data_IF_310660153425
#
_entry.id   IF_310660153425
#
_cell.length_a   1.000
_cell.length_b   1.000
_cell.length_c   1.000
_cell.angle_alpha   90.00
_cell.angle_beta   90.00
_cell.angle_gamma   90.00
#
_symmetry.space_group_name_H-M   'P 1'
#
loop_
_entity.id
_entity.type
_entity.pdbx_description
1 polymer ?
#
# COMPACT_ATOMS: atom_id res chain seq x y z
N UNK A 1 -17.64 18.63 -7.28
CA UNK A 1 -18.55 18.26 -6.60
C UNK A 1 -18.04 18.96 -5.74
N UNK A 2 -18.87 19.93 -4.49
CA UNK A 2 -18.79 20.20 -2.92
C UNK A 2 -18.78 19.14 -2.17
N UNK A 3 -17.77 19.07 -1.17
CA UNK A 3 -17.86 18.46 -0.17
C UNK A 3 -18.70 18.43 1.22
N UNK A 4 -19.27 19.36 1.09
CA UNK A 4 -20.08 20.59 2.52
C UNK A 4 -21.37 19.82 2.04
N UNK A 5 -21.68 19.58 0.36
CA UNK A 5 -23.04 19.47 0.03
C UNK A 5 -23.34 17.54 0.31
N UNK A 6 -21.95 17.08 0.28
CA UNK A 6 -22.40 15.47 0.20
C UNK A 6 -22.21 15.19 1.63
N UNK A 7 -21.61 15.78 2.57
CA UNK A 7 -21.44 15.32 4.16
C UNK A 7 -22.57 15.56 4.68
N UNK A 8 -23.89 16.40 4.23
CA UNK A 8 -25.06 17.22 4.57
C UNK A 8 -25.65 16.15 4.77
N UNK A 9 -25.46 14.83 3.71
CA UNK A 9 -26.63 14.23 3.27
C UNK A 9 -26.94 13.04 4.70
N UNK A 10 -28.29 12.88 4.98
CA UNK A 10 -28.36 11.96 6.34
C UNK A 10 -27.77 10.70 6.42
N UNK A 11 -26.69 10.25 5.69
CA UNK A 11 -26.48 8.78 5.56
C UNK A 11 -24.70 9.34 6.34
N UNK A 12 -24.20 10.61 6.27
CA UNK A 12 -23.16 11.37 7.00
C UNK A 12 -23.51 11.48 8.10
N UNK A 13 -24.44 11.51 8.89
CA UNK A 13 -25.16 12.52 9.98
C UNK A 13 -24.29 11.44 11.07
N UNK A 14 -23.46 10.51 11.04
CA UNK A 14 -22.32 9.90 12.14
C UNK A 14 -21.12 10.13 12.27
N UNK A 15 -20.85 11.80 11.58
CA UNK A 15 -19.72 12.42 11.28
C UNK A 15 -20.06 13.66 12.12
N UNK A 16 -21.26 13.90 12.81
CA UNK A 16 -21.69 14.76 14.08
C UNK A 16 -22.05 13.94 15.00
N UNK A 17 -22.58 13.19 14.69
CA UNK A 17 -23.33 12.34 16.03
C UNK A 17 -22.51 11.53 17.02
N UNK A 18 -21.38 10.35 15.98
CA UNK A 18 -20.74 9.23 16.51
C UNK A 18 -19.37 9.93 17.51
N UNK A 19 -19.59 9.28 18.63
CA UNK A 19 -18.92 9.78 20.55
C UNK A 19 -17.33 10.07 20.00
N UNK A 20 -16.80 9.31 18.78
CA UNK A 20 -15.51 9.61 18.15
C UNK A 20 -15.33 10.59 17.31
N UNK A 21 -16.33 10.85 17.08
CA UNK A 21 -15.95 12.04 15.81
C UNK A 21 -16.51 13.56 16.35
N UNK A 22 -17.32 14.02 15.48
CA UNK A 22 -18.04 15.49 15.81
C UNK A 22 -16.57 16.31 15.77
N UNK A 23 -16.65 17.22 17.31
CA UNK A 23 -15.76 18.18 17.45
C UNK A 23 -14.18 17.66 16.85
N UNK A 24 -13.90 16.12 17.18
CA UNK A 24 -12.47 15.88 16.88
C UNK A 24 -12.31 15.52 15.59
N UNK A 25 -12.91 15.89 14.72
CA UNK A 25 -12.69 15.79 13.69
C UNK A 25 -11.64 17.02 13.16
N UNK A 26 -10.42 16.78 12.72
CA UNK A 26 -8.97 17.91 12.50
C UNK A 26 -9.53 17.93 10.89
N UNK A 27 -9.25 16.98 10.38
CA UNK A 27 -9.84 17.29 8.59
C UNK A 27 -10.62 16.14 7.80
N UNK A 28 -11.87 16.66 6.98
CA UNK A 28 -12.62 16.12 5.94
C UNK A 28 -11.50 16.50 4.61
N UNK A 29 -11.53 15.14 3.66
CA UNK A 29 -11.23 15.34 2.10
C UNK A 29 -11.82 14.35 1.57
N UNK A 30 -12.33 14.72 -0.04
CA UNK A 30 -12.64 13.51 -0.83
C UNK A 30 -11.50 12.54 -0.70
N UNK A 31 -11.46 11.14 -1.16
CA UNK A 31 -10.61 10.56 -1.29
C UNK A 31 -10.99 10.05 -2.79
N UNK A 32 -10.45 9.15 -3.14
CA UNK A 32 -10.43 8.21 -4.09
C UNK A 32 -10.41 9.15 -5.64
N UNK A 33 -11.62 8.50 -6.71
CA UNK A 33 -11.07 9.03 -7.89
C UNK A 33 -11.65 10.62 -7.93
N UNK A 34 -12.48 10.80 -7.03
CA UNK A 34 -12.79 12.96 -6.73
C UNK A 34 -11.72 13.43 -6.31
N UNK A 35 -10.65 13.02 -5.54
CA UNK A 35 -9.61 13.56 -5.01
C UNK A 35 -7.94 13.55 -6.40
N UNK A 36 -8.49 12.67 -6.89
CA UNK A 36 -7.63 12.81 -8.13
C UNK A 36 -8.15 13.56 -9.40
N UNK A 37 -9.27 14.30 -9.53
CA UNK A 37 -10.15 14.13 -10.60
C UNK A 37 -10.69 13.69 -11.78
N UNK A 38 -10.73 11.64 -11.63
CA UNK A 38 -10.54 11.03 -12.04
C UNK A 38 -12.08 10.57 -12.34
N UNK A 39 -13.19 11.55 -11.40
CA UNK A 39 -14.41 10.34 -11.05
C UNK A 39 -15.61 10.58 -12.36
N UNK A 40 -15.88 9.70 -12.70
CA UNK A 40 -17.19 9.32 -13.63
C UNK A 40 -18.49 9.67 -12.98
N UNK A 41 -19.77 9.91 -13.38
CA UNK A 41 -20.88 10.38 -13.34
C UNK A 41 -21.30 8.81 -12.23
N UNK A 42 -21.20 7.91 -12.63
CA UNK A 42 -20.75 6.45 -11.76
C UNK A 42 -19.91 6.20 -10.81
N UNK A 43 -19.31 7.00 -10.43
CA UNK A 43 -18.14 7.37 -9.31
C UNK A 43 -18.17 6.80 -8.17
N UNK A 44 -18.21 6.63 -7.46
CA UNK A 44 -18.63 6.34 -5.91
C UNK A 44 -17.71 7.72 -5.41
N UNK A 45 -18.47 7.98 -3.82
CA UNK A 45 -17.92 8.98 -2.91
C UNK A 45 -16.57 7.85 -1.96
N UNK A 46 -15.35 8.42 -2.17
CA UNK A 46 -14.44 8.13 -1.08
C UNK A 46 -14.42 9.62 -0.16
N UNK A 47 -14.82 9.11 1.31
CA UNK A 47 -14.54 10.32 2.20
C UNK A 47 -13.13 10.15 3.29
N UNK A 48 -12.15 10.81 3.13
CA UNK A 48 -11.11 10.42 4.14
C UNK A 48 -11.02 11.61 5.16
N UNK A 49 -10.35 11.60 6.17
CA UNK A 49 -10.25 12.27 7.32
C UNK A 49 -9.33 11.79 8.50
N UNK A 50 -9.16 13.00 9.30
CA UNK A 50 -8.20 12.89 10.38
C UNK A 50 -9.27 13.66 12.16
N UNK A 51 -9.01 12.68 12.68
CA UNK A 51 -9.69 12.50 13.88
C UNK A 51 -8.58 13.03 15.46
N UNK A 52 -8.95 13.64 15.96
CA UNK A 52 -7.80 13.81 17.43
C UNK A 52 -7.98 12.86 18.37
N UNK A 53 -7.35 12.17 18.83
CA UNK A 53 -7.71 10.96 19.83
C UNK A 53 -8.19 11.45 21.32
N UNK A 54 -8.99 10.38 21.72
CA UNK A 54 -9.35 10.51 23.16
C UNK A 54 -8.15 11.10 23.91
N UNK A 55 -8.44 11.97 24.99
CA UNK A 55 -7.41 12.21 26.32
C UNK A 55 -6.78 11.20 26.64
N UNK A 56 -7.91 10.12 27.44
CA UNK A 56 -7.23 8.93 27.51
C UNK A 56 -6.61 7.88 27.22
N UNK A 57 -6.92 7.86 25.52
CA UNK A 57 -5.69 7.45 24.76
C UNK A 57 -4.57 7.56 24.78
N UNK A 58 -4.47 9.06 24.57
CA UNK A 58 -2.96 9.86 24.55
C UNK A 58 -2.03 8.98 25.46
N UNK A 59 -2.84 9.22 26.89
CA UNK A 59 -2.13 9.29 27.90
C UNK A 59 -2.26 8.12 28.84
N UNK A 60 -2.20 6.87 27.61
CA UNK A 60 -2.14 5.43 27.77
C UNK A 60 -3.27 4.80 28.83
N UNK A 61 -4.72 5.16 29.09
CA UNK A 61 -5.53 4.84 29.89
C UNK A 61 -6.51 4.25 28.80
N UNK A 62 -6.02 4.50 27.54
CA UNK A 62 -6.99 3.33 26.59
C UNK A 62 -7.83 1.75 26.52
N UNK A 63 -6.87 1.11 27.66
CA UNK A 63 -7.25 -0.13 27.83
C UNK A 63 -8.28 -0.14 28.81
N UNK A 64 -8.57 0.89 29.49
CA UNK A 64 -9.69 1.29 30.54
C UNK A 64 -11.26 1.00 29.75
N UNK A 65 -11.32 0.91 28.18
CA UNK A 65 -12.66 0.56 27.30
C UNK A 65 -13.01 0.22 27.96
N UNK A 66 -14.43 0.15 28.01
CA UNK A 66 -15.46 -0.92 27.91
C UNK A 66 -15.57 -1.55 27.00
N UNK A 67 -16.12 -3.27 26.87
CA UNK A 67 -15.89 -4.15 26.37
C UNK A 67 -16.75 -4.02 25.05
N UNK A 68 -18.32 -3.05 25.54
CA UNK A 68 -18.84 -2.97 24.15
C UNK A 68 -18.75 -2.17 23.22
N UNK A 69 -17.78 -1.20 23.22
CA UNK A 69 -17.11 -0.79 22.04
C UNK A 69 -16.11 -1.61 21.11
N UNK A 70 -15.82 -2.65 21.18
CA UNK A 70 -14.88 -3.47 20.96
C UNK A 70 -15.65 -4.53 19.86
N UNK A 71 -17.27 -4.16 20.05
CA UNK A 71 -18.19 -4.60 19.32
C UNK A 71 -18.41 -3.76 18.19
N UNK A 72 -18.09 -3.15 17.94
CA UNK A 72 -18.41 -1.66 17.21
C UNK A 72 -17.86 -1.85 15.83
N UNK A 73 -18.08 -2.43 14.62
CA UNK A 73 -17.64 -2.68 13.32
C UNK A 73 -16.96 -1.47 12.71
N UNK A 74 -17.67 -0.56 12.73
CA UNK A 74 -17.02 0.93 12.52
C UNK A 74 -15.51 1.33 13.50
N UNK A 75 -15.27 0.33 14.90
CA UNK A 75 -13.86 1.08 15.17
C UNK A 75 -12.70 0.22 15.27
N UNK A 76 -11.54 0.46 14.55
CA UNK A 76 -10.85 0.07 14.49
C UNK A 76 -9.50 0.51 15.73
N UNK A 77 -9.03 -0.75 16.48
CA UNK A 77 -8.16 -0.30 17.65
C UNK A 77 -7.11 -1.13 17.57
N UNK A 78 -5.57 -0.56 17.72
CA UNK A 78 -4.68 -0.80 18.59
C UNK A 78 -3.97 -0.92 19.52
N UNK A 79 -2.75 -1.33 19.44
CA UNK A 79 -2.21 -1.21 21.39
C UNK A 79 -2.40 -1.03 22.27
N UNK A 80 -2.47 0.48 21.47
CA UNK A 80 -2.73 2.19 22.17
C UNK A 80 -3.87 2.79 22.23
N UNK A 81 -4.98 1.82 22.16
CA UNK A 81 -6.52 1.79 21.94
C UNK A 81 -6.84 2.48 20.29
N UNK A 82 -8.10 3.78 20.19
CA UNK A 82 -8.92 3.68 19.17
C UNK A 82 -7.50 4.52 18.39
N UNK A 83 -8.00 3.67 16.83
CA UNK A 83 -6.83 4.11 15.98
C UNK A 83 -7.60 4.84 14.47
N UNK A 84 -8.82 4.40 14.32
CA UNK A 84 -8.99 4.64 12.95
C UNK A 84 -11.12 4.09 13.05
N UNK A 85 -11.75 5.13 12.21
CA UNK A 85 -13.08 4.55 12.07
C UNK A 85 -13.59 4.54 10.92
N UNK A 86 -13.86 3.27 10.29
CA UNK A 86 -14.51 2.90 9.04
C UNK A 86 -16.09 2.99 8.77
N UNK A 87 -16.68 3.82 7.82
CA UNK A 87 -17.91 3.40 7.66
C UNK A 87 -18.09 2.89 6.20
N UNK A 88 -18.31 2.37 5.97
CA UNK A 88 -18.33 1.13 5.27
C UNK A 88 -19.94 1.64 3.81
N UNK A 89 -20.55 1.75 4.01
CA UNK A 89 -21.74 2.08 3.40
C UNK A 89 -21.27 3.61 2.58
N UNK A 90 -20.70 4.17 3.53
CA UNK A 90 -20.30 5.74 2.58
C UNK A 90 -18.84 5.68 2.32
N UNK A 91 -18.33 4.66 1.95
CA UNK A 91 -16.86 4.76 1.95
C UNK A 91 -15.97 5.91 2.98
N UNK A 92 -16.13 5.61 3.84
CA UNK A 92 -16.05 7.13 5.04
C UNK A 92 -14.80 6.52 5.46
N UNK A 93 -13.39 6.45 5.57
CA UNK A 93 -12.31 6.17 6.56
C UNK A 93 -12.04 7.28 7.44
N UNK A 94 -11.48 7.43 8.74
CA UNK A 94 -10.94 8.49 9.44
C UNK A 94 -9.50 7.80 10.45
N UNK A 95 -8.74 8.68 10.31
CA UNK A 95 -7.20 7.84 11.05
C UNK A 95 -6.82 8.78 12.30
N UNK A 96 -6.81 8.57 13.57
CA UNK A 96 -6.52 8.97 14.62
C UNK A 96 -5.14 9.74 14.49
N UNK A 97 -5.22 10.89 14.96
CA UNK A 97 -3.48 11.66 14.43
C UNK A 97 -2.23 10.80 14.59
N UNK A 98 -2.22 9.94 15.54
CA UNK A 98 -0.86 9.26 16.02
C UNK A 98 -0.63 8.13 14.83
N UNK A 99 -1.27 7.78 14.44
CA UNK A 99 -1.98 6.56 13.35
C UNK A 99 -1.42 7.51 12.00
N UNK A 100 -2.40 8.76 11.36
CA UNK A 100 -2.02 9.21 10.35
C UNK A 100 -0.82 9.69 10.16
N UNK A 101 -0.27 9.98 11.41
CA UNK A 101 1.26 10.94 11.26
C UNK A 101 2.09 9.41 11.06
N UNK A 102 1.90 8.68 11.36
CA UNK A 102 2.95 7.27 11.59
C UNK A 102 3.00 7.21 9.95
N UNK A 103 1.59 7.05 8.64
CA UNK A 103 1.85 6.98 7.83
C UNK A 103 2.39 8.16 6.82
N UNK A 104 2.37 8.88 7.36
CA UNK A 104 2.94 10.06 6.42
C UNK A 104 4.44 9.98 6.63
N UNK A 105 5.08 9.82 7.83
CA UNK A 105 6.23 9.28 7.73
C UNK A 105 6.74 8.26 7.42
N UNK A 106 6.14 7.21 7.05
CA UNK A 106 6.56 6.18 5.69
C UNK A 106 6.11 6.57 3.88
N UNK A 107 6.19 7.78 3.77
CA UNK A 107 5.54 8.29 2.91
C UNK A 107 4.27 7.05 1.90
N UNK A 108 3.30 6.40 2.98
CA UNK A 108 2.27 5.94 2.66
C UNK A 108 1.47 6.14 1.77
N UNK A 109 1.14 5.25 0.44
CA UNK A 109 0.17 6.49 -1.11
C UNK A 109 -0.97 6.54 -1.10
N UNK A 110 -1.56 5.43 0.26
CA UNK A 110 -3.01 5.67 0.20
C UNK A 110 -3.55 6.58 1.02
N UNK A 111 -2.38 7.47 1.74
CA UNK A 111 -2.78 8.33 2.88
C UNK A 111 -1.90 9.62 2.98
N UNK A 112 -0.79 9.96 2.19
CA UNK A 112 -0.18 11.13 2.02
C UNK A 112 -1.08 11.85 1.03
N UNK A 113 -1.97 10.87 0.35
CA UNK A 113 -2.59 11.93 -0.45
C UNK A 113 -4.06 12.90 -0.44
N UNK A 114 -4.10 12.87 1.03
CA UNK A 114 -4.77 13.03 1.66
C UNK A 114 -4.37 14.86 2.16
N UNK A 115 -3.02 14.94 2.07
CA UNK A 115 -2.04 16.16 1.95
C UNK A 115 -1.83 17.17 0.81
N UNK A 116 -2.14 16.14 -0.48
CA UNK A 116 -2.43 16.69 -2.14
C UNK A 116 -3.37 16.81 -2.35
N UNK A 117 -4.43 17.25 -1.48
CA UNK A 117 -5.79 17.56 -2.26
C UNK A 117 -6.11 18.78 -2.30
N UNK A 118 -7.28 19.11 -3.67
CA UNK A 118 -6.97 20.38 -3.55
C UNK A 118 -8.06 21.33 -2.53
N UNK A 119 -7.96 23.09 -2.55
CA UNK A 119 -8.66 23.29 -1.18
C UNK A 119 -9.82 23.10 -1.09
N UNK A 120 -10.26 23.27 -2.01
CA UNK A 120 -12.03 22.81 -2.35
C UNK A 120 -12.82 21.82 -2.02
N UNK A 121 -11.64 20.40 -1.96
CA UNK A 121 -11.73 19.38 -1.81
C UNK A 121 -12.17 18.81 -0.17
N UNK A 122 -11.50 19.70 0.75
CA UNK A 122 -10.99 19.67 2.04
C UNK A 122 -12.32 20.27 2.67
N UNK A 123 -12.85 19.53 4.25
CA UNK A 123 -14.43 20.24 4.97
C UNK A 123 -14.00 20.32 6.42
N UNK A 124 -14.84 20.89 7.31
CA UNK A 124 -14.11 20.44 8.41
C UNK A 124 -12.54 20.64 9.08
N UNK A 125 -11.87 21.56 8.43
CA UNK A 125 -10.42 21.69 8.62
C UNK A 125 -10.05 22.58 10.15
N UNK A 126 -10.09 21.68 11.32
CA UNK A 126 -9.89 23.00 12.35
C UNK A 126 -8.30 23.47 12.24
N UNK A 127 -8.04 24.01 13.30
CA UNK A 127 -6.88 24.44 14.02
C UNK A 127 -5.55 23.19 13.74
N UNK A 128 -5.88 21.78 13.85
CA UNK A 128 -5.04 20.85 13.88
C UNK A 128 -4.81 20.65 12.37
N UNK A 129 -5.67 20.44 11.77
CA UNK A 129 -5.85 20.03 10.55
C UNK A 129 -4.74 20.89 9.83
N UNK A 130 -5.17 22.08 10.11
CA UNK A 130 -4.83 23.00 9.34
C UNK A 130 -2.98 22.97 9.40
N UNK A 131 -2.33 23.15 10.97
CA UNK A 131 -1.05 22.95 11.19
C UNK A 131 -0.78 21.65 10.77
N UNK A 132 -1.12 20.50 10.30
CA UNK A 132 -0.29 19.66 9.21
C UNK A 132 -0.28 19.53 8.51
N UNK A 133 -1.58 20.54 7.49
CA UNK A 133 -1.50 21.05 6.20
C UNK A 133 -0.28 22.11 5.65
N UNK A 134 -0.06 22.77 6.80
CA UNK A 134 0.64 24.25 6.49
C UNK A 134 2.39 23.12 6.55
N UNK A 135 2.58 21.87 6.84
CA UNK A 135 3.62 21.39 7.03
C UNK A 135 3.62 20.24 6.39
N UNK A 136 3.00 20.11 5.35
CA UNK A 136 3.16 18.39 4.97
C UNK A 136 4.82 18.36 4.21
N UNK A 137 5.40 19.00 4.02
CA UNK A 137 6.75 19.15 3.30
C UNK A 137 7.61 18.11 4.40
N UNK A 138 7.24 18.54 5.58
CA UNK A 138 8.06 17.53 6.76
C UNK A 138 8.00 16.09 6.41
N UNK A 139 6.79 15.22 5.58
CA UNK A 139 6.94 14.20 5.44
C UNK A 139 7.60 13.74 4.13
N UNK A 140 8.06 14.74 3.54
CA UNK A 140 9.08 14.22 2.26
C UNK A 140 9.88 13.51 2.37
N UNK A 141 10.16 12.58 1.94
CA UNK A 141 11.40 11.50 1.73
C UNK A 141 11.55 11.29 0.56
N UNK A 142 12.54 10.42 0.21
CA UNK A 142 12.90 9.31 -0.85
C UNK A 142 12.04 8.10 -0.64
N UNK A 143 11.81 7.91 1.02
CA UNK A 143 10.97 6.55 0.81
C UNK A 143 9.90 6.72 -0.17
N UNK A 144 9.59 8.19 -0.54
CA UNK A 144 8.29 7.72 -1.66
C UNK A 144 9.01 6.80 -2.90
N UNK A 145 9.97 6.37 -3.21
CA UNK A 145 10.65 5.51 -4.31
C UNK A 145 9.53 4.32 -4.06
N UNK A 146 10.68 3.85 -2.72
CA UNK A 146 10.27 2.63 -1.81
C UNK A 146 8.28 2.36 -1.87
N UNK A 147 8.63 3.05 -1.13
CA UNK A 147 6.58 2.98 -0.98
C UNK A 147 5.79 3.04 -1.71
N UNK A 148 6.10 4.10 -2.97
CA UNK A 148 4.96 4.38 -4.02
C UNK A 148 5.42 2.71 -5.20
N UNK A 149 6.97 2.27 -5.62
CA UNK A 149 7.41 1.81 -6.59
C UNK A 149 6.69 0.43 -6.01
N UNK A 150 6.91 0.01 -4.55
CA UNK A 150 6.54 -1.06 -3.84
C UNK A 150 5.52 -1.35 -3.78
N UNK A 151 4.64 -0.68 -4.01
CA UNK A 151 2.91 -0.59 -4.50
C UNK A 151 2.15 -0.41 -5.42
N UNK A 152 3.27 0.42 -6.09
CA UNK A 152 2.52 -0.03 -8.09
C UNK A 152 3.47 -1.50 -8.59
N UNK A 153 4.31 -1.97 -7.86
CA UNK A 153 4.82 -3.52 -8.91
C UNK A 153 3.74 -4.22 -7.87
N UNK A 154 3.12 -3.97 -7.33
CA UNK A 154 2.40 -5.16 -6.30
C UNK A 154 1.01 -4.74 -7.14
N UNK A 155 0.10 -4.00 -7.50
CA UNK A 155 -0.76 -3.23 -7.97
C UNK A 155 -0.19 -3.86 -9.99
N UNK A 156 0.76 -3.59 -10.41
CA UNK A 156 0.77 -4.34 -11.93
C UNK A 156 1.09 -5.93 -11.67
N UNK A 157 1.26 -6.38 -10.70
CA UNK A 157 1.44 -8.15 -10.30
C UNK A 157 -0.17 -8.39 -10.53
N UNK A 158 -0.70 -7.68 -9.71
CA UNK A 158 -2.46 -8.20 -9.34
C UNK A 158 -3.37 -7.91 -10.74
N UNK A 159 -2.75 -6.87 -11.86
CA UNK A 159 -2.92 -6.71 -12.86
C UNK A 159 -3.13 -7.82 -14.08
N UNK A 160 -1.43 -8.32 -14.01
CA UNK A 160 -1.20 -9.57 -14.77
C UNK A 160 -1.56 -10.52 -14.54
N UNK A 161 -1.96 -10.73 -13.37
CA UNK A 161 -2.61 -11.71 -12.74
C UNK A 161 -4.22 -11.81 -12.97
N UNK A 162 -5.08 -10.52 -13.28
CA UNK A 162 -6.37 -11.13 -13.91
C UNK A 162 -6.74 -10.45 -15.18
N UNK A 163 -5.95 -10.34 -15.68
CA UNK A 163 -5.34 -10.56 -17.09
C UNK A 163 -5.12 -11.58 -17.99
N UNK A 164 -4.43 -12.60 -17.21
CA UNK A 164 -3.87 -13.72 -17.70
C UNK A 164 -5.02 -14.51 -17.73
N UNK A 165 -4.65 -15.38 -18.89
CA UNK A 165 -5.92 -16.78 -19.10
C UNK A 165 -5.76 -17.24 -17.97
N UNK A 166 -6.55 -18.20 -18.24
CA UNK A 166 -7.00 -19.27 -17.33
C UNK A 166 -5.87 -20.75 -17.68
N UNK A 167 -4.57 -20.36 -17.94
CA UNK A 167 -3.50 -20.68 -17.79
C UNK A 167 -2.63 -21.37 -16.26
N UNK A 168 -3.46 -21.09 -14.73
CA UNK A 168 -3.19 -20.07 -14.27
C UNK A 168 -2.10 -21.18 -13.02
N UNK A 169 -1.72 -22.29 -13.33
CA UNK A 169 -0.82 -23.16 -12.43
C UNK A 169 0.82 -22.66 -12.22
N UNK A 170 1.13 -22.05 -13.27
CA UNK A 170 2.74 -22.26 -12.63
C UNK A 170 3.44 -20.85 -12.76
N UNK A 171 3.19 -19.73 -13.82
CA UNK A 171 4.13 -18.64 -13.70
C UNK A 171 3.73 -17.67 -12.35
N UNK A 172 2.51 -17.94 -11.98
CA UNK A 172 1.85 -16.78 -11.03
C UNK A 172 2.66 -16.65 -9.57
N UNK A 173 3.02 -18.06 -9.21
CA UNK A 173 3.15 -18.58 -7.89
C UNK A 173 5.35 -18.11 -7.89
N UNK A 174 5.77 -18.29 -9.12
CA UNK A 174 7.28 -17.88 -9.05
C UNK A 174 7.30 -16.30 -9.11
N UNK A 175 6.66 -15.62 -9.49
CA UNK A 175 6.87 -13.74 -9.59
C UNK A 175 6.30 -13.57 -7.65
N UNK A 176 5.42 -13.94 -7.40
CA UNK A 176 4.99 -13.27 -6.07
C UNK A 176 5.83 -14.22 -4.72
N UNK A 177 6.40 -15.08 -5.20
CA UNK A 177 7.32 -15.44 -4.12
C UNK A 177 8.72 -14.94 -4.83
N UNK A 178 9.31 -14.73 -5.65
CA UNK A 178 10.31 -13.50 -5.84
C UNK A 178 10.40 -12.58 -5.38
N UNK A 179 9.58 -11.38 -5.22
CA UNK A 179 9.40 -10.57 -4.50
C UNK A 179 8.86 -9.94 -3.10
N UNK A 180 8.46 -11.31 -2.51
CA UNK A 180 8.52 -11.77 -1.16
C UNK A 180 10.04 -11.81 -0.60
N UNK A 181 10.88 -12.60 -1.53
CA UNK A 181 12.27 -13.18 -0.84
C UNK A 181 12.75 -11.61 -0.89
N UNK A 182 12.90 -10.71 -1.65
CA UNK A 182 13.86 -9.80 -2.15
C UNK A 182 13.49 -8.84 -0.96
N UNK A 183 12.07 -8.63 -0.31
CA UNK A 183 11.25 -8.30 0.23
C UNK A 183 12.05 -8.56 1.88
N UNK A 184 11.73 -9.79 2.31
CA UNK A 184 12.57 -10.32 3.71
C UNK A 184 14.22 -10.59 3.37
N UNK A 185 14.78 -10.88 2.59
CA UNK A 185 15.96 -10.21 2.47
C UNK A 185 16.61 -9.16 2.84
N UNK A 186 15.71 -7.85 2.25
CA UNK A 186 16.37 -6.65 2.22
C UNK A 186 15.80 -6.34 4.21
N UNK A 187 14.25 -6.51 4.31
CA UNK A 187 13.63 -6.19 5.87
C UNK A 187 14.92 -6.92 6.50
N UNK A 188 15.25 -8.47 6.84
CA UNK A 188 16.52 -8.92 7.00
C UNK A 188 17.58 -8.46 7.28
N UNK A 189 18.25 -7.73 5.96
CA UNK A 189 19.39 -6.61 6.40
C UNK A 189 19.15 -5.69 6.77
N UNK A 190 18.42 -5.06 6.67
CA UNK A 190 18.26 -3.73 7.83
C UNK A 190 17.68 -3.87 8.88
N UNK A 191 16.92 -4.97 9.53
CA UNK A 191 16.82 -5.01 10.97
C UNK A 191 17.74 -6.02 11.45
N UNK A 192 18.09 -6.79 11.01
CA UNK A 192 19.30 -7.69 11.62
C UNK A 192 21.14 -7.67 11.58
N UNK A 193 21.62 -7.17 12.72
CA UNK A 193 22.48 -6.73 12.01
C UNK A 193 23.68 -8.14 11.74
N UNK A 194 23.21 -9.03 12.47
CA UNK A 194 24.11 -10.05 12.43
C UNK A 194 23.81 -11.25 11.02
N UNK A 195 22.49 -10.51 10.58
CA UNK A 195 21.76 -11.56 9.55
C UNK A 195 22.80 -10.89 8.34
N UNK A 196 23.50 -12.48 7.50
CA UNK A 196 23.40 -11.89 5.85
C UNK A 196 22.84 -12.80 5.30
N UNK A 197 22.72 -12.62 4.03
CA UNK A 197 21.65 -12.95 2.84
C UNK A 197 21.80 -14.42 2.79
N UNK A 198 23.42 -14.92 2.10
CA UNK A 198 23.33 -16.24 2.70
C UNK A 198 22.94 -16.90 3.33
N UNK A 199 22.39 -16.25 5.03
CA UNK A 199 21.89 -17.06 5.74
C UNK A 199 20.89 -17.69 6.16
N UNK A 200 20.15 -17.39 5.10
CA UNK A 200 18.47 -17.76 4.62
C UNK A 200 18.41 -18.12 3.23
N UNK A 201 18.87 -19.51 2.54
CA UNK A 201 18.32 -20.37 1.21
C UNK A 201 16.66 -20.65 1.19
N UNK A 202 16.13 -20.44 -0.11
CA UNK A 202 14.57 -20.54 0.11
C UNK A 202 14.75 -21.91 -1.75
N UNK A 203 13.71 -22.54 -1.55
CA UNK A 203 13.73 -23.68 -2.38
C UNK A 203 12.21 -23.95 -2.38
N UNK A 204 11.73 -24.28 -4.03
CA UNK A 204 10.21 -24.18 -4.50
C UNK A 204 11.13 -25.87 -4.62
N UNK A 205 10.15 -26.79 -4.46
CA UNK A 205 10.21 -28.56 -4.56
C UNK A 205 9.09 -28.45 -4.94
N UNK A 206 9.29 -29.82 -5.74
CA UNK A 206 7.94 -30.96 -5.58
C UNK A 206 7.61 -32.09 -4.11
N UNK A 207 6.68 -32.56 -4.01
CA UNK A 207 7.15 -32.84 -2.50
C UNK A 207 7.37 -34.02 -2.26
N UNK A 208 8.58 -34.15 -3.15
CA UNK A 208 9.20 -35.46 -2.92
C UNK A 208 11.00 -35.04 -2.36
N UNK A 209 10.87 -33.56 -2.80
CA UNK A 209 12.31 -32.63 -2.49
C UNK A 209 13.11 -32.21 -3.88
N UNK A 210 12.49 -32.69 -4.97
CA UNK A 210 12.77 -32.54 -6.14
C UNK A 210 13.08 -30.76 -6.52
N UNK A 211 13.90 -30.18 -7.20
CA UNK A 211 13.90 -28.77 -7.39
C UNK A 211 13.17 -28.79 -8.61
N UNK A 212 12.07 -27.50 -8.65
CA UNK A 212 11.38 -27.41 -9.85
C UNK A 212 12.50 -26.67 -10.99
N UNK A 213 12.07 -26.78 -12.41
CA UNK A 213 12.88 -26.64 -13.56
C UNK A 213 12.18 -25.08 -14.48
N UNK A 214 12.60 -24.51 -14.27
CA UNK A 214 11.49 -23.31 -15.47
C UNK A 214 11.99 -22.87 -16.69
N UNK A 215 11.26 -23.15 -17.73
CA UNK A 215 11.93 -23.28 -18.88
C UNK A 215 12.94 -24.03 -19.54
N UNK A 216 13.51 -25.07 -18.81
CA UNK A 216 14.19 -25.86 -19.17
C UNK A 216 15.50 -25.39 -18.30
N UNK A 217 15.84 -24.43 -17.48
CA UNK A 217 16.81 -23.82 -16.63
C UNK A 217 16.60 -24.12 -14.69
N UNK A 218 17.07 -25.26 -14.65
CA UNK A 218 17.01 -25.64 -13.21
C UNK A 218 17.10 -23.54 -11.97
N UNK A 219 15.98 -23.72 -11.43
CA UNK A 219 15.94 -22.13 -10.59
C UNK A 219 16.62 -22.57 -9.17
N UNK A 220 17.32 -22.17 -8.88
CA UNK A 220 17.19 -21.01 -7.67
C UNK A 220 16.82 -20.52 -6.82
N UNK A 221 16.45 -19.98 -5.59
CA UNK A 221 15.27 -18.71 -5.59
C UNK A 221 16.04 -17.51 -5.98
N UNK A 222 17.68 -17.57 -5.92
CA UNK A 222 18.27 -16.19 -6.22
C UNK A 222 17.83 -15.92 -7.70
N UNK A 223 17.75 -17.29 -8.76
CA UNK A 223 17.72 -17.18 -10.36
C UNK A 223 16.02 -16.58 -10.39
N UNK A 224 15.13 -16.54 -9.78
CA UNK A 224 13.96 -16.12 -9.84
C UNK A 224 13.62 -14.73 -9.95
N UNK A 225 14.19 -13.76 -9.37
CA UNK A 225 14.81 -12.44 -9.99
C UNK A 225 15.29 -12.15 -11.15
N UNK A 226 16.20 -13.29 -11.52
CA UNK A 226 16.76 -13.13 -13.19
C UNK A 226 16.35 -13.98 -14.13
N UNK A 227 15.21 -14.68 -14.02
CA UNK A 227 14.38 -15.27 -15.26
C UNK A 227 13.44 -14.29 -15.47
N UNK A 228 12.99 -13.36 -14.70
CA UNK A 228 12.02 -11.57 -15.02
C UNK A 228 12.61 -11.35 -16.65
N UNK A 229 13.28 -11.62 -17.13
CA UNK A 229 13.97 -10.84 -18.78
C UNK A 229 12.54 -11.62 -19.81
N UNK A 230 12.40 -13.42 -19.54
CA UNK A 230 12.15 -13.79 -20.11
C UNK A 230 10.19 -14.93 -19.57
N UNK A 231 10.17 -14.78 -20.75
CA UNK A 231 8.01 -15.42 -20.47
C UNK A 231 8.34 -16.95 -20.38
N UNK A 232 8.40 -17.32 -18.89
CA UNK A 232 7.66 -18.40 -17.95
C UNK A 232 6.50 -18.74 -18.91
N UNK A 233 6.73 -20.14 -19.60
CA UNK A 233 5.83 -21.21 -20.35
C UNK A 233 5.72 -22.04 -19.87
N UNK A 234 6.29 -23.05 -19.06
CA UNK A 234 6.71 -24.04 -18.41
C UNK A 234 7.44 -24.45 -17.08
N UNK A 235 6.74 -25.27 -16.37
CA UNK A 235 7.75 -25.57 -15.37
C UNK A 235 7.51 -26.95 -14.73
N UNK A 236 8.83 -27.21 -14.56
CA UNK A 236 8.74 -28.65 -14.44
C UNK A 236 9.37 -29.84 -13.43
N UNK A 237 9.14 -30.84 -13.09
CA UNK A 237 10.28 -31.79 -11.75
C UNK A 237 10.55 -33.09 -12.77
N UNK A 238 11.42 -33.17 -12.98
CA UNK A 238 12.05 -34.42 -13.90
C UNK A 238 11.58 -34.39 -15.22
N UNK A 239 11.22 -33.21 -15.65
CA UNK A 239 10.65 -32.97 -17.08
C UNK A 239 9.29 -33.48 -16.95
N UNK A 240 8.34 -33.52 -16.35
CA UNK A 240 6.66 -33.56 -16.32
C UNK A 240 6.57 -32.45 -15.57
N UNK A 241 4.99 -32.05 -16.46
CA UNK A 241 4.87 -30.70 -15.84
C UNK A 241 4.14 -31.06 -14.22
N UNK A 242 4.62 -29.84 -13.29
CA UNK A 242 3.81 -30.14 -12.04
C UNK A 242 2.52 -29.50 -11.72
N UNK A 243 1.68 -29.74 -11.10
CA UNK A 243 0.34 -29.23 -10.24
C UNK A 243 0.38 -28.31 -8.86
N UNK A 244 -0.55 -27.50 -8.87
CA UNK A 244 -0.45 -26.43 -7.52
C UNK A 244 -0.23 -27.35 -6.47
N UNK A 245 -0.89 -28.47 -6.47
CA UNK A 245 -1.01 -29.19 -5.00
C UNK A 245 0.25 -29.91 -4.96
N UNK A 246 1.03 -29.86 -6.04
CA UNK A 246 2.47 -31.26 -5.62
C UNK A 246 3.75 -30.06 -5.16
N UNK A 247 3.49 -28.88 -5.28
CA UNK A 247 4.29 -28.02 -5.23
C UNK A 247 4.77 -27.85 -3.21
N UNK A 248 5.77 -27.22 -2.86
CA UNK A 248 6.69 -26.99 -1.31
C UNK A 248 7.38 -25.83 -1.46
N UNK A 249 7.11 -25.25 -0.56
CA UNK A 249 8.22 -24.20 -0.23
C UNK A 249 9.49 -24.40 0.78
N UNK A 250 10.65 -24.90 0.59
CA UNK A 250 11.68 -24.79 1.23
C UNK A 250 12.52 -23.86 2.10
N UNK A 251 13.13 -23.93 3.12
CA UNK A 251 14.14 -23.42 3.65
C UNK A 251 15.85 -23.93 4.37
N UNK A 252 16.58 -23.31 3.92
CA UNK A 252 17.60 -23.55 4.73
C UNK A 252 18.08 -22.64 5.23
N UNK A 253 18.09 -22.63 6.57
CA UNK A 253 18.65 -21.56 7.46
C UNK A 253 20.23 -22.03 8.25
N UNK A 254 21.13 -21.39 7.71
CA UNK A 254 22.51 -21.55 8.57
C UNK A 254 22.96 -19.75 9.09
N UNK A 255 23.15 -20.32 10.62
CA UNK A 255 22.71 -19.15 11.38
C UNK A 255 23.54 -19.67 12.71
N UNK A 256 24.78 -19.13 13.26
CA UNK A 256 25.51 -19.78 14.27
C UNK A 256 24.72 -18.52 15.67
N UNK A 257 24.97 -18.80 17.19
CA UNK A 257 24.51 -17.40 18.13
C UNK A 257 24.03 -16.18 18.05
N UNK A 258 22.96 -16.38 17.21
CA UNK A 258 21.83 -15.11 16.70
C UNK A 258 21.11 -14.69 18.04
N UNK A 259 21.26 -13.30 18.60
CA UNK A 259 20.40 -12.94 19.51
C UNK A 259 19.22 -12.91 19.36
N UNK A 260 18.50 -13.09 20.73
CA UNK A 260 17.00 -13.77 20.31
C UNK A 260 15.92 -12.60 19.98
N UNK A 261 16.20 -11.58 20.11
CA UNK A 261 15.17 -10.19 19.27
C UNK A 261 15.80 -10.58 17.62
N UNK A 262 17.17 -10.75 17.44
CA UNK A 262 16.56 -10.79 15.69
C UNK A 262 16.38 -12.72 15.34
N UNK A 263 16.27 -13.16 15.90
CA UNK A 263 16.10 -14.87 15.61
C UNK A 263 14.40 -14.56 15.74
N UNK A 264 13.76 -13.92 16.57
CA UNK A 264 12.28 -13.71 16.54
C UNK A 264 11.45 -12.76 14.99
N UNK A 265 13.02 -11.85 14.51
CA UNK A 265 12.47 -11.43 13.56
C UNK A 265 12.44 -12.72 12.31
N UNK A 266 13.70 -12.96 12.08
CA UNK A 266 13.69 -13.94 10.98
C UNK A 266 12.65 -15.15 10.75
N UNK A 267 12.22 -15.48 12.36
CA UNK A 267 10.90 -16.47 12.42
C UNK A 267 9.74 -15.90 12.02
N UNK A 268 8.97 -14.95 12.62
CA UNK A 268 8.50 -14.04 11.74
C UNK A 268 8.19 -13.71 10.42
N UNK A 269 9.37 -13.41 9.55
CA UNK A 269 9.50 -13.24 8.35
C UNK A 269 9.24 -14.80 7.49
N UNK A 270 9.94 -15.66 8.00
CA UNK A 270 9.93 -16.90 7.25
C UNK A 270 8.17 -17.30 7.32
N UNK A 271 7.50 -17.32 8.75
CA UNK A 271 5.99 -17.32 8.80
C UNK A 271 5.45 -16.17 7.62
N UNK A 272 5.44 -15.03 7.31
CA UNK A 272 5.22 -14.45 6.64
C UNK A 272 4.82 -15.15 5.37
N UNK A 273 6.18 -15.50 5.31
CA UNK A 273 6.59 -16.02 3.47
C UNK A 273 5.78 -17.61 3.85
N UNK A 274 5.82 -18.25 4.29
CA UNK A 274 5.06 -19.47 4.18
C UNK A 274 3.60 -18.86 4.34
N UNK A 275 2.73 -17.57 4.68
CA UNK A 275 1.72 -17.75 4.95
C UNK A 275 1.13 -17.08 3.05
N UNK A 276 2.15 -16.39 2.82
CA UNK A 276 2.05 -15.85 1.64
C UNK A 276 1.94 -16.59 0.61
N UNK A 277 2.79 -17.81 0.14
CA UNK A 277 2.85 -19.02 -0.41
C UNK A 277 1.71 -19.42 0.09
N UNK A 278 1.34 -19.97 0.77
CA UNK A 278 -0.09 -20.61 0.80
C UNK A 278 -1.31 -20.27 0.49
N UNK A 279 -1.63 -18.78 0.41
CA UNK A 279 -2.35 -17.83 0.16
C UNK A 279 -2.26 -17.95 -1.05
N UNK A 280 -1.41 -18.64 -2.27
CA UNK A 280 -1.86 -18.22 -3.55
C UNK A 280 -1.91 -19.68 -4.24
N UNK A 281 -1.56 -20.68 -3.22
CA UNK A 281 -1.97 -22.01 -3.61
C UNK A 281 -3.65 -22.37 -3.39
N UNK A 282 -4.17 -22.89 -4.61
CA UNK A 282 -5.57 -23.55 -4.54
C UNK A 282 -6.85 -22.30 -4.64
N UNK A 283 -6.43 -21.42 -4.89
CA UNK A 283 -7.15 -19.54 -5.06
C UNK A 283 -7.43 -19.79 -6.31
N UNK A 284 -8.77 -20.00 -7.37
CA UNK A 284 -8.91 -19.44 -8.56
C UNK A 284 -8.70 -17.94 -8.50
N UNK A 285 -8.62 -16.69 -8.95
CA UNK A 285 -8.93 -15.61 -9.36
C UNK A 285 -10.23 -15.52 -10.02
N UNK A 286 -10.92 -14.81 -8.95
CA UNK A 286 -12.19 -14.35 -9.43
C UNK A 286 -11.82 -13.42 -10.66
N UNK A 287 -12.27 -13.77 -11.77
CA UNK A 287 -12.45 -12.67 -13.11
C UNK A 287 -12.89 -11.42 -12.60
N UNK A 288 -12.12 -10.47 -12.71
CA UNK A 288 -12.50 -9.24 -12.57
C UNK A 288 -13.15 -8.74 -14.18
N UNK A 289 -14.35 -8.25 -13.84
CA UNK A 289 -14.49 -7.24 -15.35
C UNK A 289 -13.27 -6.56 -16.04
N UNK A 290 -13.55 -5.94 -16.89
CA UNK A 290 -12.86 -5.02 -17.57
C UNK A 290 -13.18 -3.47 -17.13
N UNK A 291 -13.94 -3.23 -16.42
CA UNK A 291 -14.20 -1.75 -16.02
C UNK A 291 -12.83 -1.70 -14.64
N UNK A 292 -12.53 -2.82 -13.94
CA UNK A 292 -12.09 -2.97 -12.83
C UNK A 292 -10.54 -3.41 -13.56
N UNK A 293 -10.26 -3.85 -14.33
CA UNK A 293 -9.05 -3.84 -14.59
C UNK A 293 -8.44 -2.70 -15.14
N UNK A 294 -9.30 -1.53 -15.98
CA UNK A 294 -8.49 -0.56 -16.73
C UNK A 294 -8.69 0.14 -15.22
N UNK A 295 -10.05 0.20 -14.06
CA UNK A 295 -9.27 1.22 -13.10
C UNK A 295 -8.17 0.57 -12.17
N UNK A 296 -7.93 -0.80 -12.26
CA UNK A 296 -6.31 -1.11 -11.90
C UNK A 296 -5.24 -0.43 -12.47
N UNK A 297 -5.36 -0.48 -14.08
CA UNK A 297 -4.32 -0.31 -14.68
C UNK A 297 -4.13 1.92 -14.82
N UNK A 298 -4.92 2.37 -14.63
CA UNK A 298 -4.90 3.69 -14.24
C UNK A 298 -4.30 4.04 -12.77
N UNK A 299 -4.79 3.19 -11.79
CA UNK A 299 -4.39 3.57 -10.67
C UNK A 299 -2.77 3.33 -10.51
N UNK A 300 -2.19 2.08 -11.16
CA UNK A 300 -1.05 2.14 -11.44
C UNK A 300 0.11 3.24 -11.63
N UNK A 301 -0.54 3.62 -12.84
CA UNK A 301 -0.08 4.78 -13.33
C UNK A 301 0.47 5.87 -12.63
N UNK A 302 -1.61 6.62 -12.26
CA UNK A 302 -0.96 7.29 -11.12
C UNK A 302 -0.17 7.63 -9.74
N UNK A 303 -0.14 6.38 -9.42
CA UNK A 303 0.95 5.69 -8.71
C UNK A 303 2.64 6.75 -8.56
N UNK A 304 2.72 6.30 -9.90
CA UNK A 304 3.83 6.45 -10.66
C UNK A 304 4.06 8.20 -10.59
N UNK A 305 3.22 8.71 -11.26
CA UNK A 305 2.93 10.28 -11.20
C UNK A 305 3.18 11.11 -10.19
N UNK A 306 2.72 10.40 -9.13
CA UNK A 306 2.51 10.92 -7.53
C UNK A 306 3.97 10.93 -6.86
N UNK A 307 4.70 9.51 -7.39
CA UNK A 307 6.03 9.34 -6.84
C UNK A 307 7.07 10.50 -7.29
N UNK A 308 6.92 10.56 -9.01
CA UNK A 308 7.79 11.45 -9.86
C UNK A 308 7.47 12.93 -8.71
N UNK A 309 6.23 13.23 -8.88
CA UNK A 309 5.92 14.70 -8.30
C UNK A 309 6.66 14.89 -6.99
N UNK A 310 7.12 13.74 -6.20
CA UNK A 310 7.43 13.85 -4.84
C UNK A 310 8.69 13.95 -5.03
N UNK A 311 9.24 12.85 -5.46
CA UNK A 311 10.93 12.78 -5.70
C UNK A 311 11.47 13.96 -6.44
N UNK A 312 10.89 14.48 -7.49
CA UNK A 312 11.51 15.46 -7.94
C UNK A 312 11.11 16.94 -7.91
N UNK A 313 9.98 17.10 -7.51
CA UNK A 313 9.55 18.59 -6.81
C UNK A 313 9.25 18.60 -5.60
N UNK A 314 9.60 17.74 -4.74
CA UNK A 314 8.71 18.34 -3.56
C UNK A 314 7.25 18.28 -3.08
N UNK A 315 6.89 18.38 -4.13
CA UNK A 315 5.27 18.36 -3.86
C UNK A 315 4.90 16.96 -3.82
N UNK A 316 3.09 17.37 -3.17
CA UNK A 316 2.40 16.36 -2.88
C UNK A 316 1.37 16.66 -3.95
N UNK A 317 0.88 15.92 -5.34
CA UNK A 317 -0.31 16.58 -6.59
C UNK A 317 -1.07 15.38 -5.96
N UNK A 318 -2.43 15.00 -5.59
CA UNK A 318 -3.19 14.57 -5.70
C UNK A 318 -3.92 14.51 -6.84
N UNK A 319 -4.63 16.06 -7.32
CA UNK A 319 -5.69 16.01 -8.55
C UNK A 319 -4.58 15.95 -9.88
N UNK A 320 -5.08 15.21 -10.67
CA UNK A 320 -4.04 14.94 -11.87
C UNK A 320 -4.97 15.17 -13.31
N UNK A 321 -4.29 17.57 -12.76
CA UNK A 321 -5.10 17.55 -13.90
C UNK A 321 -4.05 17.49 -15.03
N UNK A 322 -2.46 17.68 -14.97
CA UNK A 322 -1.75 17.22 -16.36
C UNK A 322 -2.04 15.91 -16.87
N UNK A 323 -2.25 15.15 -16.32
CA UNK A 323 -2.13 13.25 -16.48
C UNK A 323 -3.64 13.06 -16.55
N UNK A 324 -4.88 14.00 -16.64
CA UNK A 324 -6.03 13.44 -16.65
C UNK A 324 -6.14 12.78 -17.88
N UNK A 325 -6.28 13.60 -18.89
CA UNK A 325 -6.55 12.54 -20.25
C UNK A 325 -6.12 11.36 -20.71
N UNK A 326 -4.55 11.13 -20.18
CA UNK A 326 -4.03 9.76 -20.39
C UNK A 326 -4.38 8.84 -18.78
N UNK A 327 -5.28 9.02 -17.70
CA UNK A 327 -5.13 8.44 -17.02
C UNK A 327 -7.09 8.05 -17.07
N UNK A 328 -7.60 8.95 -17.43
CA UNK A 328 -8.86 8.45 -18.18
C UNK A 328 -9.33 7.36 -19.56
N UNK A 329 -8.45 7.97 -20.47
CA UNK A 329 -8.05 6.58 -21.79
C UNK A 329 -7.84 5.24 -20.66
N UNK A 330 -6.75 5.44 -20.36
CA UNK A 330 -6.63 3.67 -19.45
C UNK A 330 -7.94 3.64 -18.73
N UNK A 331 -8.42 4.30 -17.97
CA UNK A 331 -9.44 4.16 -17.39
C UNK A 331 -11.24 3.92 -17.68
N UNK A 332 -11.15 4.36 -19.46
CA UNK A 332 -12.05 3.92 -19.93
C UNK A 332 -11.91 2.96 -21.19
N UNK A 333 -10.67 2.70 -21.29
CA UNK A 333 -10.24 0.85 -21.64
C UNK A 333 -9.84 0.90 -23.28
N UNK A 334 -9.02 2.32 -23.58
CA UNK A 334 -8.80 2.29 -24.65
C UNK A 334 -7.31 1.92 -24.93
N UNK A 335 -6.73 1.39 -23.59
CA UNK A 335 -5.53 0.59 -23.83
C UNK A 335 -5.56 -0.93 -24.05
N UNK A 336 -6.82 -1.27 -23.55
CA UNK A 336 -7.34 -2.64 -23.08
C UNK A 336 -7.87 -3.63 -25.15
N UNK A 337 -7.10 -4.97 -25.07
CA UNK A 337 -7.55 -5.13 -26.10
C UNK A 337 -8.27 -6.08 -25.98
N UNK A 338 -9.85 -6.19 -26.20
CA UNK A 338 -10.98 -7.35 -25.63
C UNK A 338 -10.70 -8.74 -26.15
N UNK A 339 -10.05 -8.86 -27.70
CA UNK A 339 -9.61 -9.63 -27.86
C UNK A 339 -8.82 -10.81 -27.41
N UNK A 340 -7.88 -10.31 -26.76
CA UNK A 340 -6.94 -10.94 -26.24
C UNK A 340 -6.98 -10.66 -24.66
N UNK A 341 -8.02 -10.11 -24.14
CA UNK A 341 -7.89 -9.92 -23.06
C UNK A 341 -7.02 -9.66 -22.06
N UNK A 342 -6.60 -8.37 -22.78
CA UNK A 342 -5.02 -8.05 -21.85
C UNK A 342 -5.08 -6.38 -21.82
N UNK A 343 -3.72 -5.49 -21.55
CA UNK A 343 -3.99 -4.45 -21.78
C UNK A 343 -2.40 -4.71 -23.39
N UNK A 344 -2.71 -3.25 -23.80
CA UNK A 344 -1.86 -3.29 -25.36
C UNK A 344 -0.20 -3.49 -24.48
N UNK A 345 0.51 -3.22 -25.57
CA UNK A 345 1.81 -3.53 -25.75
C UNK A 345 2.17 -1.60 -25.45
N UNK A 346 1.49 -1.19 -25.42
CA UNK A 346 1.85 0.58 -25.17
C UNK A 346 1.94 1.04 -23.93
N UNK A 347 1.28 0.50 -23.28
CA UNK A 347 0.61 0.43 -22.20
C UNK A 347 1.62 -0.04 -21.26
N UNK A 348 2.22 -1.55 -21.42
CA UNK A 348 2.84 -2.01 -20.68
C UNK A 348 4.71 -1.19 -20.85
N UNK A 349 5.03 -0.47 -21.78
CA UNK A 349 5.94 0.07 -22.53
C UNK A 349 5.83 1.08 -21.20
N UNK A 350 4.71 2.19 -21.15
CA UNK A 350 4.21 3.13 -20.21
C UNK A 350 4.77 3.27 -19.12
N UNK A 351 4.09 1.85 -18.36
CA UNK A 351 5.14 1.41 -16.93
C UNK A 351 5.95 0.91 -16.81
N UNK A 352 6.58 0.77 -18.23
CA UNK A 352 8.43 0.31 -18.02
C UNK A 352 9.09 1.62 -18.21
N UNK A 353 8.45 2.70 -19.15
CA UNK A 353 9.30 4.15 -18.83
C UNK A 353 8.92 4.77 -17.17
N UNK A 354 8.02 4.72 -17.06
CA UNK A 354 7.43 5.42 -15.55
C UNK A 354 8.89 5.04 -14.50
N UNK A 355 8.68 3.52 -14.64
CA UNK A 355 9.55 2.78 -13.58
C UNK A 355 11.09 3.38 -13.26
N UNK A 356 11.29 3.44 -14.81
CA UNK A 356 13.06 3.96 -15.17
C UNK A 356 12.95 5.47 -14.65
N UNK A 357 12.13 6.17 -14.96
CA UNK A 357 11.96 7.75 -15.36
C UNK A 357 12.04 7.73 -13.20
N UNK A 358 10.87 6.61 -12.88
CA UNK A 358 10.91 7.31 -11.48
C UNK A 358 12.31 7.12 -10.45
N UNK A 359 13.24 6.00 -11.03
CA UNK A 359 14.43 5.40 -10.63
C UNK A 359 15.26 6.78 -10.99
N UNK A 360 15.60 7.09 -11.77
CA UNK A 360 16.33 8.55 -12.20
C UNK A 360 15.72 9.85 -11.17
N UNK A 361 14.45 9.89 -10.83
CA UNK A 361 14.14 10.79 -10.00
C UNK A 361 14.41 10.67 -8.75
N UNK A 362 14.39 9.64 -7.76
CA UNK A 362 15.17 8.98 -7.12
C UNK A 362 16.23 9.30 -6.71
N UNK A 363 17.36 8.74 -7.52
CA UNK A 363 18.72 9.24 -7.57
C UNK A 363 19.11 10.42 -7.64
N UNK A 364 18.22 11.43 -8.28
CA UNK A 364 18.78 12.90 -8.61
C UNK A 364 18.09 13.43 -7.09
N UNK A 365 16.77 13.29 -6.30
CA UNK A 365 16.35 13.70 -5.66
C UNK A 365 16.91 14.36 -4.21
N UNK A 366 16.51 15.41 -4.52
CA UNK A 366 17.40 16.74 -2.80
C UNK A 366 16.73 16.50 -2.16
N UNK A 367 15.50 15.24 -1.85
CA UNK A 367 15.06 14.64 -0.31
C UNK A 367 15.75 14.27 0.50
N UNK A 368 15.40 14.30 1.77
CA UNK A 368 16.22 13.40 2.84
C UNK A 368 15.76 11.84 2.64
N UNK A 369 16.66 11.03 2.84
CA UNK A 369 16.55 9.66 3.19
C UNK A 369 15.12 8.99 3.54
N UNK A 370 15.09 9.80 4.76
CA UNK A 370 13.81 9.66 5.83
C UNK A 370 13.49 11.14 6.15
N UNK A 371 12.52 11.28 6.55
CA UNK A 371 11.57 12.68 7.48
C UNK A 371 12.54 12.72 8.62
N UNK A 372 12.66 14.40 8.49
CA UNK A 372 12.96 14.34 10.04
C UNK A 372 11.99 13.95 11.37
N UNK A 373 13.24 12.87 12.19
CA UNK A 373 12.11 12.39 13.25
C UNK A 373 11.70 13.52 14.29
N UNK A 374 12.47 14.33 14.59
CA UNK A 374 12.49 15.26 15.57
C UNK A 374 11.56 16.19 15.26
N UNK A 375 12.13 17.03 14.09
CA UNK A 375 10.73 17.70 13.66
C UNK A 375 9.48 17.10 13.02
N UNK A 376 9.50 16.02 12.89
CA UNK A 376 7.69 15.41 13.02
C UNK A 376 7.22 15.19 14.44
N UNK A 377 8.12 14.91 15.36
CA UNK A 377 8.27 14.61 16.46
C UNK A 377 7.21 15.87 17.26
N UNK A 378 8.02 16.90 16.68
CA UNK A 378 7.41 17.86 17.49
C UNK A 378 6.27 18.92 17.14
N UNK A 379 5.96 18.57 15.86
CA UNK A 379 4.62 18.59 15.08
C UNK A 379 3.73 18.19 15.76
N UNK A 380 3.71 16.31 15.59
CA UNK A 380 3.43 15.53 16.80
C UNK A 380 2.16 16.34 18.54
N UNK A 381 3.56 16.69 19.00
CA UNK A 381 3.63 16.93 20.14
C UNK A 381 2.95 18.13 20.31
N UNK A 382 2.99 18.90 19.53
CA UNK A 382 2.51 20.37 19.23
C UNK A 382 1.25 20.80 19.46
N UNK A 383 0.49 20.21 18.20
CA UNK A 383 -0.83 19.58 18.11
C UNK A 383 -1.22 18.96 19.26
N UNK A 384 -0.90 18.11 20.36
CA UNK A 384 -1.35 17.51 20.67
C UNK A 384 -1.90 18.51 21.78
N UNK A 385 -0.37 19.35 22.37
CA UNK A 385 -0.69 19.91 23.69
C UNK A 385 -1.64 21.27 23.51
N UNK A 386 -1.51 21.39 22.28
CA UNK A 386 -2.79 22.67 21.88
C UNK A 386 -3.97 21.68 21.86
N UNK A 387 -4.44 20.55 21.80
CA UNK A 387 -5.69 19.80 21.57
C UNK A 387 -6.09 19.66 23.10
N UNK A 388 -5.06 18.86 24.09
CA UNK A 388 -5.01 19.17 25.45
C UNK A 388 -5.59 20.38 26.10
N UNK A 389 -5.21 21.52 25.77
CA UNK A 389 -5.37 22.82 26.68
C UNK A 389 -6.79 23.30 26.46
N UNK A 390 -7.55 22.83 24.48
CA UNK A 390 -8.48 23.07 24.34
C UNK A 390 -9.57 22.40 24.77
N UNK A 391 -8.83 20.90 25.25
CA UNK A 391 -10.28 19.99 25.30
C UNK A 391 -10.38 19.82 27.03
N UNK A 392 -10.92 20.66 27.64
CA UNK A 392 -11.00 20.47 29.08
C UNK A 392 -11.82 19.59 29.67
N UNK A 393 -11.81 18.50 30.21
CA UNK A 393 -12.83 17.53 31.06
C UNK A 393 -14.00 17.90 30.90
#
# INVERSE_FOLDING_TARGET
MDINKVISAPEYSFLKNDPYLGDRIALLTFGGSISYGLNTPESDIDIRGIIMPEPADLLGCGFLKDDSSAQNEHYIYGANGFEQYIDRPTDTTLYVLGKIVALFYKCNPNTIEMLGCKPEHYTMVSEYGKLLLDNRELFLSKLAYGSFAGYARGQFQRLKNAIGKDNGSNVFKSISLADSIERIQRHLEEECKHYKRECLKMSVTDLSGNKIIVNGIPVDAYDVGVLFNDTVTEITVNSKPITDEEVQLCFSLNMDMLPANEFSIVANEITSCVKEFNKHLGHRNHKKDTYHLNKHAMHLLRLYFMAEDILSRGEIITYREKEHDLLMSIKTGEYFNTEQNTLSPEFFDMVNRMDKKLLTAYENSKLPERPDKSKVSRLLTDIHMRYLQTSKP
#
